data_IF_609922855489
#
_entry.id   IF_609922855489
#
_cell.length_a   1.000
_cell.length_b   1.000
_cell.length_c   1.000
_cell.angle_alpha   90.00
_cell.angle_beta   90.00
_cell.angle_gamma   90.00
#
_symmetry.space_group_name_H-M   'P 1'
#
loop_
_entity.id
_entity.type
_entity.pdbx_description
1 polymer ?
#
# COMPACT_ATOMS: atom_id res chain seq x y z
N UNK A 1 11.36 5.25 -10.16
CA UNK A 1 10.87 3.96 -10.34
C UNK A 1 11.66 3.10 -8.66
N UNK A 2 11.28 3.91 -7.92
CA UNK A 2 11.43 4.04 -6.46
C UNK A 2 10.34 3.94 -5.79
N UNK A 3 10.01 3.05 -4.89
CA UNK A 3 9.06 2.50 -3.85
C UNK A 3 9.66 3.12 -2.09
N UNK A 4 8.65 3.82 -1.52
CA UNK A 4 9.22 4.65 -0.62
C UNK A 4 8.39 4.33 0.57
N UNK A 5 8.44 4.45 2.13
CA UNK A 5 7.10 4.29 3.00
C UNK A 5 6.82 5.40 3.53
N UNK A 6 5.84 6.14 2.17
CA UNK A 6 6.10 7.81 2.60
C UNK A 6 5.13 7.99 3.57
N UNK A 7 4.30 6.95 4.15
CA UNK A 7 3.42 7.65 5.37
C UNK A 7 4.38 7.65 6.30
N UNK A 8 5.04 6.50 7.11
CA UNK A 8 6.22 6.40 8.21
C UNK A 8 6.77 7.82 7.97
N UNK A 9 7.11 7.97 7.01
CA UNK A 9 7.94 9.30 6.69
C UNK A 9 7.85 10.23 6.38
N UNK A 10 6.21 10.71 6.15
CA UNK A 10 5.77 11.97 6.27
C UNK A 10 5.79 12.72 5.08
N UNK A 11 5.89 12.09 4.28
CA UNK A 11 6.40 12.71 2.81
C UNK A 11 5.42 13.82 2.04
N UNK A 12 5.97 14.84 2.25
CA UNK A 12 5.18 15.69 1.52
C UNK A 12 4.76 16.01 0.18
N UNK A 13 3.52 16.41 -0.15
CA UNK A 13 3.59 17.51 -1.65
C UNK A 13 4.23 18.92 -1.16
N UNK A 14 6.01 19.20 -1.78
CA UNK A 14 6.60 20.10 -1.68
C UNK A 14 5.92 21.18 -3.14
N UNK A 15 5.53 22.45 -2.72
CA UNK A 15 4.58 23.10 -3.54
C UNK A 15 5.39 23.95 -4.41
N UNK A 16 6.44 23.74 -4.51
CA UNK A 16 8.03 24.57 -4.94
C UNK A 16 8.75 23.10 -6.02
N UNK A 17 7.63 22.05 -5.77
CA UNK A 17 8.78 20.57 -6.37
C UNK A 17 8.12 20.17 -7.63
N UNK A 18 7.86 20.78 -8.85
CA UNK A 18 6.86 20.60 -9.80
C UNK A 18 8.29 19.91 -11.17
N UNK A 19 7.08 19.19 -11.91
CA UNK A 19 7.40 18.15 -13.16
C UNK A 19 6.74 18.41 -14.07
N UNK A 20 7.19 19.20 -14.84
CA UNK A 20 6.36 19.19 -15.96
C UNK A 20 6.59 17.31 -17.02
N UNK A 21 5.10 17.22 -17.49
CA UNK A 21 4.67 16.26 -17.95
C UNK A 21 5.24 16.32 -19.30
N UNK A 22 5.99 14.62 -20.00
CA UNK A 22 6.45 14.89 -21.40
C UNK A 22 5.44 13.85 -22.29
N UNK A 23 5.26 14.30 -23.09
CA UNK A 23 4.08 13.25 -23.84
C UNK A 23 5.22 13.47 -25.03
N UNK A 24 5.21 11.70 -25.91
CA UNK A 24 6.21 11.30 -27.25
C UNK A 24 7.29 12.51 -26.85
N UNK A 25 8.00 12.60 -25.66
CA UNK A 25 9.06 12.89 -25.79
C UNK A 25 9.38 14.72 -25.58
N UNK A 26 7.78 15.33 -25.93
CA UNK A 26 7.83 16.46 -25.93
C UNK A 26 7.68 16.95 -24.66
N UNK A 27 7.70 18.28 -24.27
CA UNK A 27 7.27 18.70 -22.78
C UNK A 27 6.05 19.53 -22.68
N UNK A 28 4.89 19.14 -22.18
CA UNK A 28 4.19 19.78 -22.42
C UNK A 28 3.57 20.83 -21.31
N UNK A 29 2.56 21.37 -21.24
CA UNK A 29 2.47 22.59 -20.27
C UNK A 29 2.11 22.45 -19.34
N UNK A 30 1.19 20.62 -19.16
CA UNK A 30 1.30 19.53 -17.80
C UNK A 30 2.13 20.01 -17.05
N UNK A 31 1.79 20.11 -16.26
CA UNK A 31 2.71 19.92 -14.79
C UNK A 31 2.15 19.61 -13.84
N UNK A 32 2.82 18.24 -12.83
CA UNK A 32 2.41 18.15 -11.61
C UNK A 32 3.45 18.24 -10.31
N UNK A 33 2.81 18.17 -9.15
CA UNK A 33 3.60 18.07 -7.75
C UNK A 33 4.31 16.89 -7.62
N UNK A 34 5.46 17.11 -6.90
CA UNK A 34 6.06 15.71 -7.17
C UNK A 34 6.25 15.61 -5.64
N UNK A 35 5.86 14.28 -5.04
CA UNK A 35 6.01 13.83 -3.51
C UNK A 35 7.90 14.14 -3.64
N UNK A 36 8.02 14.84 -2.57
CA UNK A 36 9.82 14.73 -2.07
C UNK A 36 9.55 14.03 -0.80
N UNK A 37 10.15 12.60 -1.49
CA UNK A 37 10.65 11.44 -0.32
C UNK A 37 11.97 11.66 0.49
N UNK A 38 11.52 12.32 1.72
CA UNK A 38 12.65 12.72 2.92
C UNK A 38 12.11 11.68 4.10
N UNK A 39 13.83 10.92 4.37
CA UNK A 39 13.73 9.78 5.21
C UNK A 39 15.03 9.16 5.00
N UNK A 40 15.06 7.99 5.43
CA UNK A 40 16.00 6.99 5.45
C UNK A 40 16.66 6.42 3.84
N UNK A 41 17.56 6.64 3.19
CA UNK A 41 18.15 6.08 2.06
C UNK A 41 17.57 4.37 2.11
N UNK A 42 17.57 4.10 2.90
CA UNK A 42 17.66 2.01 3.35
C UNK A 42 16.15 2.04 2.97
N UNK A 43 15.14 2.64 3.54
CA UNK A 43 14.01 2.81 3.16
C UNK A 43 13.55 2.99 1.73
N UNK A 44 14.76 3.19 0.68
CA UNK A 44 14.00 3.76 -0.57
C UNK A 44 14.57 2.48 -1.60
N UNK A 45 13.11 1.46 -2.06
CA UNK A 45 13.16 -0.06 -2.57
C UNK A 45 13.19 0.87 -4.33
N UNK A 46 14.40 -0.09 -4.85
CA UNK A 46 14.27 0.50 -6.19
C UNK A 46 13.55 -0.89 -6.61
N UNK A 47 12.52 -0.60 -7.72
CA UNK A 47 11.61 -1.92 -8.36
C UNK A 47 12.01 -1.88 -9.58
N UNK A 48 13.48 -2.73 -9.54
CA UNK A 48 13.95 -3.74 -10.01
C UNK A 48 13.14 -4.18 -11.50
N UNK A 49 12.03 -4.84 -11.11
CA UNK A 49 11.07 -5.26 -11.98
C UNK A 49 10.63 -4.66 -13.18
N UNK A 50 10.44 -3.62 -12.87
CA UNK A 50 10.09 -2.13 -13.94
C UNK A 50 11.45 -1.62 -14.65
N UNK A 51 12.43 -1.88 -14.18
CA UNK A 51 13.43 -0.88 -14.83
C UNK A 51 14.10 -1.98 -16.27
N UNK A 52 14.51 -0.70 -16.97
CA UNK A 52 14.99 -1.65 -18.36
C UNK A 52 16.52 -2.46 -18.46
N UNK A 53 17.31 -1.95 -17.38
CA UNK A 53 18.64 -2.36 -17.41
C UNK A 53 18.63 -3.16 -16.14
N UNK A 54 17.60 -3.44 -15.68
CA UNK A 54 17.71 -4.39 -14.39
C UNK A 54 18.66 -5.47 -14.02
N UNK A 55 19.02 -5.75 -15.28
CA UNK A 55 19.79 -6.82 -15.87
C UNK A 55 21.89 -6.96 -15.05
N UNK A 56 21.67 -5.15 -15.14
CA UNK A 56 23.33 -5.13 -14.34
C UNK A 56 22.78 -5.48 -13.20
N UNK A 57 21.79 -4.79 -12.64
CA UNK A 57 21.62 -4.90 -10.99
C UNK A 57 21.31 -6.33 -10.59
N UNK A 58 21.28 -7.50 -10.81
CA UNK A 58 21.18 -8.97 -10.67
C UNK A 58 22.20 -9.61 -9.77
N UNK A 59 23.40 -8.90 -10.25
CA UNK A 59 24.43 -9.10 -9.40
C UNK A 59 25.13 -8.47 -7.90
N UNK A 60 24.18 -7.67 -7.65
CA UNK A 60 24.03 -7.01 -6.31
C UNK A 60 22.68 -7.35 -5.18
N UNK A 61 21.86 -8.16 -5.74
CA UNK A 61 20.67 -8.69 -5.10
C UNK A 61 22.15 -9.79 -3.84
N UNK A 62 21.18 -9.67 -3.02
CA UNK A 62 21.89 -10.85 -2.33
C UNK A 62 20.61 -12.33 -2.35
N UNK A 63 21.51 -12.89 -2.34
CA UNK A 63 20.74 -14.34 -2.70
C UNK A 63 19.76 -14.78 -1.67
N UNK A 64 18.31 -15.01 -2.05
CA UNK A 64 17.29 -15.22 -1.24
C UNK A 64 17.66 -16.97 -1.01
N UNK A 65 17.41 -17.23 0.51
CA UNK A 65 17.27 -18.51 0.71
C UNK A 65 15.60 -19.15 0.37
N UNK A 66 16.37 -20.05 -0.20
CA UNK A 66 14.70 -20.97 -0.50
C UNK A 66 13.67 -20.44 0.37
N UNK A 67 12.09 -20.25 0.11
CA UNK A 67 11.50 -20.51 1.21
C UNK A 67 11.07 -22.08 1.37
N UNK A 68 11.18 -22.58 2.18
CA UNK A 68 10.40 -23.79 2.80
C UNK A 68 8.75 -23.55 3.00
N UNK A 69 8.50 -24.21 1.87
CA UNK A 69 6.80 -24.02 1.51
C UNK A 69 6.01 -24.64 2.13
N UNK A 70 5.87 -25.90 2.67
CA UNK A 70 5.60 -26.72 3.77
C UNK A 70 5.53 -25.83 5.38
N UNK A 71 7.26 -24.91 5.73
CA UNK A 71 6.76 -24.42 7.24
C UNK A 71 6.31 -23.25 6.46
N UNK A 72 6.06 -22.59 5.73
CA UNK A 72 5.43 -20.90 5.55
C UNK A 72 4.18 -21.08 5.56
N UNK A 73 3.40 -22.75 4.90
CA UNK A 73 1.91 -22.49 4.53
C UNK A 73 1.53 -23.40 6.06
N UNK A 74 1.94 -23.61 6.51
CA UNK A 74 2.46 -23.96 8.38
C UNK A 74 1.89 -23.05 8.96
N UNK A 75 2.97 -21.93 8.99
CA UNK A 75 2.84 -20.90 9.68
C UNK A 75 1.63 -19.85 9.71
N UNK A 76 1.88 -19.91 7.86
CA UNK A 76 0.45 -18.43 7.72
C UNK A 76 -0.58 -19.32 8.47
N UNK A 77 -1.46 -20.57 8.30
CA UNK A 77 -2.41 -20.91 8.78
C UNK A 77 -2.35 -20.62 10.17
N UNK A 78 -1.60 -21.33 10.85
CA UNK A 78 -1.63 -21.23 12.51
C UNK A 78 -1.48 -19.60 12.82
N UNK A 79 -1.02 -18.84 12.06
CA UNK A 79 -1.34 -17.11 12.05
C UNK A 79 -2.44 -16.61 12.12
N UNK A 80 -3.06 -16.91 11.21
CA UNK A 80 -4.75 -16.73 11.28
C UNK A 80 -5.12 -17.84 11.96
N UNK A 81 -5.93 -18.79 12.19
CA UNK A 81 -5.94 -19.26 13.47
C UNK A 81 -5.89 -18.75 14.49
N UNK A 82 -5.36 -18.24 14.79
CA UNK A 82 -4.88 -17.13 16.29
C UNK A 82 -5.38 -15.98 16.09
N UNK A 83 -5.57 -15.62 14.73
CA UNK A 83 -6.39 -13.93 14.42
C UNK A 83 -7.48 -14.16 14.70
N UNK A 84 -8.32 -15.39 13.89
CA UNK A 84 -9.90 -15.49 14.26
C UNK A 84 -10.24 -15.69 15.54
N UNK A 85 -9.37 -17.01 16.58
CA UNK A 85 -9.53 -17.00 17.84
C UNK A 85 -9.48 -15.52 18.81
N UNK A 86 -9.27 -14.82 18.40
CA UNK A 86 -9.28 -13.02 19.18
C UNK A 86 -9.91 -12.60 19.02
N UNK A 87 -10.68 -12.44 17.87
CA UNK A 87 -11.51 -11.56 17.28
C UNK A 87 -13.11 -12.58 17.74
N UNK A 88 -13.07 -13.25 17.87
CA UNK A 88 -14.59 -14.23 18.70
C UNK A 88 -14.41 -13.84 20.53
N UNK A 89 -13.76 -13.18 20.90
CA UNK A 89 -13.80 -12.82 22.41
C UNK A 89 -14.22 -11.69 22.63
N UNK A 90 -14.60 -10.69 21.47
CA UNK A 90 -14.91 -9.25 21.69
C UNK A 90 -16.36 -9.39 21.10
N UNK A 91 -16.95 -10.15 20.64
CA UNK A 91 -18.44 -9.86 19.98
C UNK A 91 -19.27 -10.40 20.94
N UNK A 92 -19.06 -9.59 22.14
CA UNK A 92 -20.35 -9.67 22.92
C UNK A 92 -21.14 -8.27 23.02
N UNK A 93 -21.48 -7.60 22.34
CA UNK A 93 -22.13 -6.19 22.75
C UNK A 93 -23.66 -5.69 21.84
N UNK A 94 -24.20 -5.82 22.54
CA UNK A 94 -25.80 -5.37 22.41
C UNK A 94 -26.61 -5.34 21.05
N UNK A 95 -27.53 -6.54 20.87
CA UNK A 95 -28.93 -5.90 19.95
C UNK A 95 -29.66 -5.42 20.87
N UNK A 96 -29.69 -4.13 20.11
CA UNK A 96 -30.85 -3.10 20.29
C UNK A 96 -31.01 -2.36 19.12
N UNK A 97 -31.76 -2.58 18.68
CA UNK A 97 -32.58 -1.22 17.37
C UNK A 97 -33.47 -1.28 17.07
N UNK A 98 -34.27 -0.27 17.64
CA UNK A 98 -35.99 -0.25 17.64
C UNK A 98 -36.33 -0.20 16.30
N UNK A 99 -37.88 -0.83 16.58
CA UNK A 99 -39.02 -0.87 14.57
C UNK A 99 -39.22 0.69 14.64
N UNK A 100 -38.87 1.19 13.71
CA UNK A 100 -39.28 2.63 12.92
C UNK A 100 -40.37 1.99 11.63
N UNK A 101 -41.76 2.56 12.25
CA UNK A 101 -42.66 2.22 11.34
C UNK A 101 -41.95 3.02 9.86
N UNK A 102 -42.87 2.83 8.73
CA UNK A 102 -42.67 3.35 7.59
C UNK A 102 -43.78 4.31 6.90
N UNK A 103 -43.63 5.89 7.03
CA UNK A 103 -44.36 6.66 7.02
C UNK A 103 -45.17 6.29 5.75
N UNK A 104 -46.35 6.41 5.51
CA UNK A 104 -47.49 6.04 3.97
C UNK A 104 -47.68 7.38 3.46
N UNK A 105 -47.10 7.60 2.66
CA UNK A 105 -47.29 8.86 1.60
C UNK A 105 -48.79 8.92 1.27
N UNK A 106 -49.29 10.13 1.53
CA UNK A 106 -50.96 10.43 0.70
C UNK A 106 -50.25 11.17 -0.62
N UNK A 107 -51.31 10.69 -1.15
CA UNK A 107 -51.19 11.59 -3.17
C UNK A 107 -52.14 12.70 -2.51
N UNK A 108 -51.87 13.87 -2.95
CA UNK A 108 -52.68 14.88 -3.14
C UNK A 108 -52.12 15.57 -4.69
#
# INVERSE_FOLDING_TARGET
NLQHRCQVHNCKDFASDIEFVYEERTKTSKAKTVIRHVGDPDDLILNTARMHDAKHMQGLRVPVQPLDMNLAILEGAAREIRMCSDTTSGASMTSTAAHRPRRRGTRG
#
